data_IF_062127487008
#
_entry.id   IF_062127487008
#
_cell.length_a   1.000
_cell.length_b   1.000
_cell.length_c   1.000
_cell.angle_alpha   90.00
_cell.angle_beta   90.00
_cell.angle_gamma   90.00
#
_symmetry.space_group_name_H-M   'P 1'
#
loop_
_entity.id
_entity.type
_entity.pdbx_description
1 polymer ?
#
# COMPACT_ATOMS: atom_id res chain seq x y z
N UNK A 1 -29.18 7.01 19.32
CA UNK A 1 -29.66 5.74 17.89
C UNK A 1 -28.74 5.79 17.06
N UNK A 2 -27.26 5.19 17.39
CA UNK A 2 -26.49 4.95 16.00
C UNK A 2 -26.78 4.23 15.16
N UNK A 3 -26.87 4.78 13.72
CA UNK A 3 -27.12 4.03 12.93
C UNK A 3 -26.05 2.55 12.62
N UNK A 4 -26.44 1.60 12.75
CA UNK A 4 -25.22 0.23 12.10
C UNK A 4 -24.72 0.85 10.48
N UNK A 5 -23.64 0.99 10.83
CA UNK A 5 -23.12 1.37 9.35
C UNK A 5 -23.26 -0.23 8.03
N UNK A 6 -23.59 -0.02 7.06
CA UNK A 6 -23.89 -1.03 6.69
C UNK A 6 -22.97 -1.91 6.24
N UNK A 7 -22.63 -2.88 5.64
CA UNK A 7 -21.41 -3.60 5.32
C UNK A 7 -21.31 -3.24 4.07
N UNK A 8 -21.70 -2.76 2.97
CA UNK A 8 -21.37 -2.44 2.01
C UNK A 8 -21.21 -0.99 2.18
N UNK A 9 -21.02 -0.15 2.76
CA UNK A 9 -20.14 0.87 3.13
C UNK A 9 -19.05 0.68 3.73
N UNK A 10 -18.49 -0.28 4.07
CA UNK A 10 -17.47 -0.55 4.84
C UNK A 10 -16.40 -0.86 3.27
N UNK A 11 -17.45 -1.77 2.86
CA UNK A 11 -16.46 -2.64 1.01
C UNK A 11 -16.56 -1.00 0.49
N UNK A 12 -17.38 -0.70 0.15
CA UNK A 12 -16.95 0.94 -0.40
C UNK A 12 -15.58 1.86 0.45
N UNK A 13 -15.68 1.84 1.61
CA UNK A 13 -14.11 2.55 2.32
C UNK A 13 -13.14 1.45 1.63
N UNK A 14 -13.39 0.02 1.96
CA UNK A 14 -11.79 -0.66 1.24
C UNK A 14 -11.10 0.02 -0.32
N UNK A 15 -12.68 0.29 -1.26
CA UNK A 15 -11.98 0.96 -2.19
C UNK A 15 -11.10 1.89 -2.23
N UNK A 16 -12.04 2.95 -1.87
CA UNK A 16 -11.39 4.49 -1.78
C UNK A 16 -10.15 3.82 -0.89
N UNK A 17 -9.55 3.15 0.05
CA UNK A 17 -8.25 3.00 1.14
C UNK A 17 -7.44 2.69 -0.22
N UNK A 18 -7.45 1.36 -1.06
CA UNK A 18 -7.02 1.07 -2.25
C UNK A 18 -6.24 2.31 -3.02
N UNK A 19 -7.42 2.73 -4.00
CA UNK A 19 -7.00 3.93 -4.64
C UNK A 19 -5.95 4.57 -4.15
N UNK A 20 -6.35 5.15 -2.84
CA UNK A 20 -5.89 6.18 -2.17
C UNK A 20 -4.09 5.64 -1.98
N UNK A 21 -4.16 4.44 -1.51
CA UNK A 21 -2.78 3.99 -1.33
C UNK A 21 -1.98 3.79 -2.78
N UNK A 22 -2.63 3.00 -3.45
CA UNK A 22 -1.88 3.21 -4.76
C UNK A 22 -1.63 4.95 -5.45
N UNK A 23 -2.08 5.36 -5.62
CA UNK A 23 -1.85 7.29 -5.47
C UNK A 23 -1.01 7.32 -4.90
N UNK A 24 -0.79 7.11 -3.58
CA UNK A 24 0.41 7.63 -2.58
C UNK A 24 1.79 6.97 -3.16
N UNK A 25 1.54 5.30 -3.89
CA UNK A 25 2.10 4.57 -3.96
C UNK A 25 3.20 5.02 -5.47
N UNK A 26 2.02 5.38 -6.64
CA UNK A 26 2.44 5.69 -7.84
C UNK A 26 3.18 7.25 -7.65
N UNK A 27 2.47 8.57 -7.08
CA UNK A 27 3.77 9.51 -6.63
C UNK A 27 4.63 9.27 -5.97
N UNK A 28 5.14 8.74 -5.10
CA UNK A 28 5.64 8.39 -4.48
C UNK A 28 7.33 7.57 -5.77
N UNK A 29 6.65 6.77 -6.18
CA UNK A 29 7.80 5.99 -7.44
C UNK A 29 7.53 7.36 -8.66
N UNK A 30 6.92 8.05 -8.74
CA UNK A 30 7.51 9.01 -10.11
C UNK A 30 8.00 10.41 -9.59
N UNK A 31 8.02 10.64 -8.00
CA UNK A 31 9.49 11.31 -7.24
C UNK A 31 10.77 10.54 -7.70
N UNK A 32 10.77 9.39 -7.09
CA UNK A 32 11.87 8.80 -7.16
C UNK A 32 12.41 8.41 -8.28
N UNK A 33 11.63 8.64 -9.58
CA UNK A 33 11.83 8.29 -11.01
C UNK A 33 12.43 9.54 -11.66
N UNK A 34 12.68 10.72 -11.10
CA UNK A 34 12.96 11.77 -11.39
C UNK A 34 14.79 11.86 -10.85
N UNK A 35 15.27 10.90 -9.80
CA UNK A 35 16.61 10.51 -9.52
C UNK A 35 17.07 9.48 -11.18
N UNK A 36 18.18 9.57 -11.59
CA UNK A 36 18.44 8.77 -12.62
C UNK A 36 18.90 6.77 -11.78
N UNK A 37 19.42 6.92 -10.62
CA UNK A 37 18.94 5.47 -10.10
C UNK A 37 17.72 5.28 -9.73
N UNK A 38 16.26 6.42 -9.49
CA UNK A 38 15.43 6.09 -9.03
C UNK A 38 14.68 5.45 -10.77
N UNK A 39 15.05 5.83 -11.81
CA UNK A 39 14.75 5.79 -13.06
C UNK A 39 15.03 4.50 -13.30
N UNK A 40 15.94 3.67 -13.16
CA UNK A 40 16.27 2.33 -13.18
C UNK A 40 15.73 1.62 -12.60
N UNK A 41 15.22 1.91 -11.27
CA UNK A 41 14.53 0.89 -10.28
C UNK A 41 13.14 1.17 -10.79
N UNK A 42 12.60 2.48 -10.98
CA UNK A 42 11.02 2.76 -11.60
C UNK A 42 11.11 1.74 -12.98
N UNK A 43 11.66 1.61 -13.89
CA UNK A 43 10.88 1.32 -14.99
C UNK A 43 10.86 -0.14 -15.31
N UNK A 44 8.87 0.29 -15.81
CA UNK A 44 8.17 -1.05 -15.61
C UNK A 44 7.34 -0.90 -14.06
N UNK A 45 7.84 -0.28 -13.23
CA UNK A 45 7.21 -0.51 -12.04
C UNK A 45 5.57 0.50 -12.41
N UNK A 46 5.65 1.21 -12.90
CA UNK A 46 4.20 1.94 -13.07
C UNK A 46 3.35 0.82 -13.75
N UNK A 47 3.50 0.09 -14.88
CA UNK A 47 2.33 -1.13 -15.68
C UNK A 47 2.74 -1.81 -14.16
N UNK A 48 2.85 -2.35 -13.25
CA UNK A 48 2.74 -3.52 -12.26
C UNK A 48 2.05 -2.88 -11.18
N UNK A 49 2.16 -1.77 -10.99
CA UNK A 49 0.95 -0.72 -9.82
C UNK A 49 -0.28 -0.73 -10.13
N UNK A 50 -0.60 -0.74 -12.29
CA UNK A 50 -2.16 -0.79 -12.12
C UNK A 50 -2.67 -1.71 -12.52
N UNK A 51 -1.46 -2.90 -12.74
CA UNK A 51 -2.26 -3.88 -12.85
C UNK A 51 -2.65 -4.50 -11.29
N UNK A 52 -1.68 -4.30 -10.21
CA UNK A 52 -1.96 -4.57 -8.94
C UNK A 52 -3.25 -3.87 -8.58
N UNK A 53 -2.94 -2.84 -8.71
CA UNK A 53 -4.47 -2.02 -8.72
C UNK A 53 -6.08 -2.72 -8.90
N UNK A 54 -5.64 -2.74 -10.39
CA UNK A 54 -7.17 -4.18 -10.89
C UNK A 54 -7.21 -5.08 -9.91
N UNK A 55 -6.34 -6.25 -9.94
CA UNK A 55 -6.46 -7.37 -8.82
C UNK A 55 -6.79 -7.06 -7.77
N UNK A 56 -6.11 -6.05 -6.73
CA UNK A 56 -6.89 -5.94 -5.61
C UNK A 56 -8.38 -5.34 -5.36
N UNK A 57 -8.54 -4.53 -6.62
CA UNK A 57 -10.49 -3.92 -6.66
C UNK A 57 -10.83 -5.38 -7.78
N UNK A 58 -10.93 -5.76 -8.37
CA UNK A 58 -11.54 -6.99 -8.48
C UNK A 58 -11.81 -7.88 -7.32
N UNK A 59 -10.56 -8.40 -6.41
CA UNK A 59 -11.26 -9.36 -5.18
C UNK A 59 -12.16 -8.69 -4.66
N UNK A 60 -12.12 -7.29 -4.12
CA UNK A 60 -12.82 -6.30 -3.39
C UNK A 60 -14.55 -6.57 -4.14
N UNK A 61 -14.49 -6.55 -5.55
CA UNK A 61 -15.78 -6.37 -6.08
C UNK A 61 -15.94 -8.01 -6.09
N UNK A 62 -15.33 -8.49 -6.38
CA UNK A 62 -15.89 -10.21 -5.89
C UNK A 62 -16.68 -10.79 -4.88
N UNK A 63 -16.54 -9.64 -3.48
CA UNK A 63 -16.56 -9.91 -2.49
C UNK A 63 -18.15 -9.29 -2.06
N UNK A 64 -18.98 -10.19 -1.13
CA UNK A 64 -20.42 -10.92 -1.01
C UNK A 64 -21.20 -9.08 -1.12
N UNK A 65 -20.68 -8.47 -0.15
CA UNK A 65 -21.57 -6.95 -0.20
C UNK A 65 -21.89 -6.07 -1.24
N UNK A 66 -20.58 -6.34 -2.11
CA UNK A 66 -20.28 -5.43 -3.14
C UNK A 66 -20.97 -6.15 -4.41
N UNK A 67 -21.04 -7.59 -4.75
CA UNK A 67 -21.16 -8.49 -5.60
C UNK A 67 -23.02 -8.38 -5.44
N UNK A 68 -23.45 -8.22 -4.35
CA UNK A 68 -24.70 -8.35 -4.36
C UNK A 68 -25.49 -6.85 -4.86
N UNK A 69 -24.86 -5.48 -5.31
CA UNK A 69 -25.10 -4.36 -5.24
C UNK A 69 -25.13 -4.48 -6.98
N UNK A 70 -23.94 -4.91 -7.52
CA UNK A 70 -24.03 -5.29 -9.44
C UNK A 70 -24.62 -6.88 -9.58
N UNK A 71 -24.96 -7.67 -9.37
CA UNK A 71 -25.12 -9.47 -9.20
C UNK A 71 -26.81 -8.94 -10.33
N UNK A 72 -27.74 -8.22 -9.57
CA UNK A 72 -28.67 -8.02 -10.52
C UNK A 72 -28.69 -7.60 -12.39
N UNK A 73 -27.64 -7.16 -12.33
CA UNK A 73 -26.75 -6.20 -13.98
C UNK A 73 -26.33 -7.66 -14.61
N UNK A 74 -26.25 -9.04 -14.24
CA UNK A 74 -25.67 -9.79 -14.44
C UNK A 74 -26.65 -10.59 -14.83
N UNK A 75 -27.92 -10.47 -14.20
CA UNK A 75 -29.12 -11.27 -14.84
C UNK A 75 -29.17 -12.87 -14.06
N UNK A 76 -29.27 -13.48 -14.68
CA UNK A 76 -28.67 -15.38 -14.92
C UNK A 76 -27.50 -15.82 -14.39
N UNK A 77 -26.22 -14.88 -14.66
CA UNK A 77 -25.21 -15.26 -14.57
C UNK A 77 -25.12 -15.38 -13.37
N UNK A 78 -24.08 -16.30 -12.51
CA UNK A 78 -23.86 -16.61 -10.93
C UNK A 78 -22.68 -16.73 -11.09
N UNK A 79 -21.69 -15.46 -10.96
CA UNK A 79 -20.44 -16.09 -10.69
C UNK A 79 -20.37 -16.15 -8.63
N UNK A 80 -19.01 -16.87 -8.68
CA UNK A 80 -18.57 -17.61 -7.63
C UNK A 80 -18.25 -15.92 -6.86
N UNK A 81 -18.82 -15.92 -5.70
CA UNK A 81 -18.46 -14.93 -4.51
C UNK A 81 -17.68 -15.37 -3.47
N UNK A 82 -17.19 -14.06 -3.27
CA UNK A 82 -16.33 -14.63 -1.64
C UNK A 82 -16.42 -14.12 -0.46
N UNK A 83 -15.85 -14.96 0.29
CA UNK A 83 -16.71 -14.01 1.81
C UNK A 83 -16.26 -12.60 1.85
N UNK A 84 -17.23 -12.02 2.60
CA UNK A 84 -16.45 -10.66 2.99
C UNK A 84 -15.20 -10.29 3.94
N UNK A 85 -15.37 -11.45 4.31
CA UNK A 85 -13.82 -11.75 5.59
C UNK A 85 -12.32 -12.03 4.98
N UNK A 86 -12.35 -13.04 4.03
CA UNK A 86 -12.05 -13.38 3.09
C UNK A 86 -11.03 -12.65 1.80
N UNK A 87 -12.52 -11.46 1.52
CA UNK A 87 -11.82 -10.81 0.41
C UNK A 87 -11.17 -9.58 1.04
N UNK A 88 -11.63 -9.22 2.11
CA UNK A 88 -10.54 -8.25 3.03
C UNK A 88 -8.88 -8.91 3.60
N UNK A 89 -9.15 -10.35 3.77
CA UNK A 89 -7.68 -10.95 3.94
C UNK A 89 -7.01 -10.68 2.99
N UNK A 90 -7.57 -10.83 1.50
CA UNK A 90 -6.72 -11.24 0.48
C UNK A 90 -6.09 -10.22 -0.27
N UNK A 91 -7.40 -8.98 -0.09
CA UNK A 91 -6.88 -7.30 0.08
C UNK A 91 -5.27 -6.88 0.74
N UNK A 92 -5.21 -6.96 1.88
CA UNK A 92 -4.15 -7.05 3.05
C UNK A 92 -3.04 -8.05 2.77
N UNK A 93 -3.39 -9.11 2.45
CA UNK A 93 -1.71 -9.50 2.43
C UNK A 93 -1.34 -9.59 0.73
N UNK A 94 -2.12 -9.02 -0.25
CA UNK A 94 -2.07 -8.50 -1.61
C UNK A 94 -0.95 -7.61 -1.28
N UNK A 95 -1.51 -6.21 -0.66
CA UNK A 95 -1.24 -4.66 0.03
C UNK A 95 0.26 -5.03 0.48
N UNK A 96 0.59 -5.80 1.58
CA UNK A 96 2.06 -6.22 2.29
C UNK A 96 2.71 -6.66 1.45
N UNK A 97 2.78 -7.94 0.62
CA UNK A 97 3.51 -8.50 -0.36
C UNK A 97 3.65 -7.31 -1.15
N UNK A 98 2.64 -6.46 -2.26
CA UNK A 98 3.24 -5.27 -2.82
C UNK A 98 4.13 -4.12 -2.51
N UNK A 99 3.85 -3.88 -0.98
CA UNK A 99 4.50 -2.96 -0.66
C UNK A 99 5.71 -3.99 -0.07
N UNK A 100 5.83 -4.52 0.50
CA UNK A 100 7.56 -5.36 0.14
C UNK A 100 8.02 -5.45 -0.96
N UNK A 101 7.42 -5.62 -2.15
CA UNK A 101 7.99 -5.71 -3.19
C UNK A 101 8.47 -4.33 -3.88
N UNK A 102 7.77 -3.16 -3.50
CA UNK A 102 8.37 -1.79 -3.61
C UNK A 102 9.24 -1.65 -2.74
N UNK A 103 9.57 -2.00 -1.04
CA UNK A 103 10.63 -1.73 -0.45
C UNK A 103 11.88 -2.51 -0.63
N UNK A 104 11.70 -3.85 -1.26
CA UNK A 104 13.40 -4.56 -2.21
C UNK A 104 13.37 -3.88 -2.85
N UNK A 105 12.80 -3.61 -3.54
CA UNK A 105 13.06 -2.55 -5.12
C UNK A 105 13.84 -1.49 -4.95
N UNK A 106 13.19 -0.49 -4.29
CA UNK A 106 13.76 0.49 -3.90
C UNK A 106 15.31 0.20 -2.71
N UNK A 107 15.37 -0.77 -2.90
CA UNK A 107 16.88 -0.71 -1.86
C UNK A 107 16.99 -1.16 -0.35
N UNK A 108 15.77 -1.09 -0.04
CA UNK A 108 15.50 -1.94 1.48
C UNK A 108 14.04 -0.69 2.37
N UNK A 109 14.27 -0.68 3.64
CA UNK A 109 13.47 -0.28 3.93
C UNK A 109 13.62 1.07 4.78
N UNK A 110 15.35 0.69 4.88
CA UNK A 110 15.95 2.37 5.46
C UNK A 110 16.03 3.40 4.55
N UNK A 111 16.19 3.63 3.23
CA UNK A 111 15.78 4.60 2.05
C UNK A 111 14.71 4.17 1.35
N UNK A 112 13.56 3.58 2.05
CA UNK A 112 12.02 3.61 0.99
C UNK A 112 11.15 4.86 1.36
N UNK A 113 10.29 5.25 0.66
CA UNK A 113 9.32 6.15 1.47
C UNK A 113 8.29 5.24 1.44
N UNK A 114 7.96 3.82 1.08
CA UNK A 114 6.94 2.90 0.76
C UNK A 114 6.90 2.21 2.56
N UNK A 115 7.85 2.60 3.43
CA UNK A 115 8.02 1.76 5.06
C UNK A 115 6.67 2.39 5.48
N UNK A 116 6.27 3.43 5.21
CA UNK A 116 5.09 4.12 5.90
C UNK A 116 3.57 3.76 5.72
N UNK A 117 3.64 3.45 4.26
CA UNK A 117 2.83 2.81 3.86
C UNK A 117 2.04 1.47 4.29
N UNK A 118 3.39 0.81 4.72
CA UNK A 118 3.48 -0.64 5.25
C UNK A 118 3.26 -0.85 7.24
N UNK A 119 3.81 0.48 7.45
CA UNK A 119 3.12 1.15 9.26
C UNK A 119 1.42 1.35 8.99
N UNK A 120 1.07 1.58 7.85
CA UNK A 120 -0.24 1.99 7.43
C UNK A 120 -1.20 0.63 8.03
N UNK A 121 -0.96 -0.24 6.82
CA UNK A 121 -1.74 -1.40 6.87
C UNK A 121 -2.35 -2.07 7.77
N UNK A 122 -1.94 -2.18 9.50
CA UNK A 122 -2.02 -3.15 10.26
C UNK A 122 -3.64 -1.83 10.84
N UNK A 123 -3.46 -0.45 10.94
CA UNK A 123 -3.85 0.49 11.40
C UNK A 123 -5.38 0.60 9.92
N UNK A 124 -5.34 0.64 9.02
CA UNK A 124 -6.36 0.26 8.12
C UNK A 124 -7.58 -1.01 8.51
N UNK A 125 -6.42 -2.02 8.85
CA UNK A 125 -7.52 -3.17 9.20
C UNK A 125 -8.00 -3.00 10.56
N UNK A 126 -7.98 -1.80 11.80
CA UNK A 126 -8.82 -1.51 12.61
C UNK A 126 -10.14 -0.71 12.03
N UNK A 127 -9.73 0.45 11.15
CA UNK A 127 -10.66 1.03 10.72
C UNK A 127 -11.73 0.18 10.09
N UNK A 128 -11.31 -0.76 9.00
CA UNK A 128 -12.56 -1.69 8.38
C UNK A 128 -13.20 -2.48 9.38
N UNK A 129 -12.90 -2.98 10.93
CA UNK A 129 -13.55 -3.44 11.70
C UNK A 129 -13.34 -4.45 11.74
N UNK A 130 -12.49 -5.12 11.37
CA UNK A 130 -11.34 -6.42 11.22
C UNK A 130 -11.55 -7.37 12.87
N UNK A 131 -11.62 -8.31 13.09
CA UNK A 131 -11.25 -8.77 14.66
C UNK A 131 -9.71 -8.67 14.94
N UNK A 132 -9.55 -8.23 15.83
CA UNK A 132 -8.13 -7.57 16.82
C UNK A 132 -7.31 -8.46 16.74
N UNK A 133 -7.67 -9.89 16.35
CA UNK A 133 -6.37 -10.76 15.77
C UNK A 133 -6.02 -11.06 14.95
N UNK A 134 -6.54 -10.29 14.04
CA UNK A 134 -5.88 -10.25 12.44
C UNK A 134 -4.97 -8.83 12.37
N UNK A 135 -5.53 -7.84 13.26
CA UNK A 135 -4.42 -6.38 13.74
C UNK A 135 -3.02 -7.23 14.05
N UNK A 136 -3.17 -8.32 15.15
CA UNK A 136 -2.36 -8.19 15.81
C UNK A 136 -1.35 -9.13 14.86
N UNK A 137 -1.83 -9.89 14.24
CA UNK A 137 -1.18 -10.64 12.55
C UNK A 137 -0.39 -9.84 12.02
N UNK A 138 -1.25 -8.85 11.25
CA UNK A 138 -0.71 -8.32 10.16
C UNK A 138 0.19 -7.24 10.76
N UNK A 139 0.28 -6.51 12.26
CA UNK A 139 1.48 -6.10 12.82
C UNK A 139 2.70 -6.82 12.94
N UNK A 140 2.24 -8.28 13.49
CA UNK A 140 3.63 -8.67 13.45
C UNK A 140 4.26 -9.18 11.76
N UNK A 141 3.43 -9.85 11.18
CA UNK A 141 3.77 -9.88 9.74
C UNK A 141 4.91 -8.61 8.99
N UNK A 142 4.04 -7.07 9.39
CA UNK A 142 4.71 -6.02 8.84
C UNK A 142 6.17 -5.56 9.94
N UNK A 143 5.88 -6.45 10.90
CA UNK A 143 7.40 -6.15 11.79
C UNK A 143 7.98 -7.28 11.33
N UNK A 144 8.52 -7.85 10.98
CA UNK A 144 9.27 -9.34 10.43
C UNK A 144 9.63 -8.51 9.28
N UNK A 145 8.62 -8.37 8.65
CA UNK A 145 8.99 -7.80 7.14
C UNK A 145 10.17 -6.55 7.11
N UNK A 146 9.81 -5.40 8.00
CA UNK A 146 10.59 -4.34 8.38
C UNK A 146 11.54 -4.94 8.55
N UNK A 147 11.64 -5.54 9.70
CA UNK A 147 13.27 -5.82 10.23
C UNK A 147 14.10 -6.77 9.22
N UNK A 148 13.50 -7.36 8.69
CA UNK A 148 14.27 -8.09 7.41
C UNK A 148 14.93 -7.05 6.39
N UNK A 149 13.83 -6.21 5.69
CA UNK A 149 14.29 -5.25 4.54
C UNK A 149 15.33 -4.63 5.34
N UNK A 150 15.55 -4.04 6.50
CA UNK A 150 16.34 -3.23 7.37
C UNK A 150 17.87 -3.47 7.11
N UNK A 151 18.01 -5.15 6.29
CA UNK A 151 19.52 -5.62 6.44
C UNK A 151 19.86 -5.65 4.57
N UNK A 152 18.91 -5.83 4.05
CA UNK A 152 19.03 -5.64 2.54
C UNK A 152 19.70 -3.99 2.12
N UNK A 153 19.52 -3.31 2.80
CA UNK A 153 19.80 -1.72 2.48
C UNK A 153 21.81 -1.27 3.13
N UNK A 154 21.95 -2.80 4.15
CA UNK A 154 23.35 -2.74 3.83
C UNK A 154 24.35 -3.77 3.03
N UNK A 155 23.58 -4.38 2.50
CA UNK A 155 24.38 -4.75 1.30
C UNK A 155 24.83 -3.63 0.21
N UNK A 156 23.85 -3.20 -0.47
CA UNK A 156 24.43 -2.57 -1.27
C UNK A 156 25.32 -1.23 -1.28
N UNK A 157 25.42 -0.61 0.06
CA UNK A 157 25.99 0.66 0.24
C UNK A 157 27.68 0.18 0.26
N UNK A 158 28.28 -0.98 0.53
CA UNK A 158 29.42 -1.47 0.47
C UNK A 158 30.43 -1.30 -0.73
N UNK A 159 30.02 -1.29 -2.01
CA UNK A 159 30.71 -1.39 -3.22
C UNK A 159 31.16 -0.33 -4.03
N UNK A 160 30.96 0.75 -3.70
CA UNK A 160 30.97 2.06 -4.59
C UNK A 160 31.76 3.47 -4.01
N UNK A 161 32.81 3.06 -5.18
CA UNK A 161 33.64 3.65 -5.16
C UNK A 161 33.63 5.57 -5.01
N UNK A 162 34.14 6.09 -4.40
CA UNK A 162 34.31 8.43 -4.07
C UNK A 162 34.61 8.44 -5.06
N UNK A 163 34.25 9.23 -6.06
CA UNK A 163 34.58 10.11 -6.72
C UNK A 163 34.05 11.81 -6.64
N UNK A 164 34.33 12.76 -6.85
CA UNK A 164 33.03 13.57 -6.49
C UNK A 164 32.40 14.02 -7.37
N UNK A 165 32.85 13.51 -8.48
CA UNK A 165 31.40 13.45 -9.35
C UNK A 165 30.33 12.87 -8.75
N UNK A 166 30.56 12.06 -8.23
CA UNK A 166 29.51 11.09 -7.39
C UNK A 166 29.40 11.49 -6.01
N UNK A 167 30.08 12.12 -5.72
CA UNK A 167 29.28 12.80 -4.41
C UNK A 167 28.23 13.80 -4.59
N UNK A 168 28.33 14.93 -5.35
CA UNK A 168 27.34 15.84 -5.92
C UNK A 168 25.78 14.54 -6.17
N UNK A 169 26.21 13.93 -7.19
CA UNK A 169 25.22 13.04 -7.93
C UNK A 169 24.38 12.03 -6.32
N UNK A 170 25.18 11.28 -5.46
CA UNK A 170 24.53 11.11 -4.17
C UNK A 170 23.65 12.11 -3.39
N UNK A 171 24.04 13.41 -3.01
CA UNK A 171 23.52 14.34 -2.39
C UNK A 171 22.27 14.67 -3.23
N UNK A 172 22.30 14.77 -4.70
CA UNK A 172 20.69 15.13 -5.16
C UNK A 172 19.97 13.72 -5.29
N UNK A 173 20.23 12.32 -5.33
CA UNK A 173 19.68 11.50 -5.10
C UNK A 173 19.23 11.02 -3.74
N UNK A 174 19.76 11.60 -2.76
CA UNK A 174 19.53 12.00 -1.01
C UNK A 174 18.54 12.96 -0.99
N UNK A 175 18.56 14.22 -1.33
CA UNK A 175 17.53 14.89 -1.60
C UNK A 175 16.41 14.46 -2.19
N UNK A 176 16.10 13.78 -3.43
CA UNK A 176 14.79 13.12 -4.03
C UNK A 176 14.44 11.90 -3.37
N UNK A 177 14.70 11.27 -2.55
CA UNK A 177 14.37 10.37 -1.12
C UNK A 177 14.37 11.00 -0.63
N UNK A 178 14.37 11.77 -0.22
CA UNK A 178 13.94 12.26 1.22
C UNK A 178 12.62 13.32 0.99
N UNK A 179 12.54 14.15 -0.21
CA UNK A 179 11.03 14.55 -1.01
C UNK A 179 10.12 13.17 -0.69
N UNK A 180 10.36 12.38 -1.20
CA UNK A 180 9.33 11.23 -1.96
C UNK A 180 9.06 10.81 -0.47
N UNK A 181 10.07 10.71 0.46
CA UNK A 181 9.62 10.22 2.10
C UNK A 181 8.75 10.95 3.12
N UNK A 182 9.02 12.16 2.66
CA UNK A 182 8.26 13.51 3.37
C UNK A 182 7.13 13.59 2.95
N UNK A 183 7.09 13.36 1.70
CA UNK A 183 5.69 13.08 1.05
C UNK A 183 4.45 11.59 1.42
N UNK A 184 5.14 10.76 1.22
CA UNK A 184 4.52 9.48 1.60
C UNK A 184 3.85 9.40 2.76
N UNK A 185 4.60 9.98 4.06
CA UNK A 185 4.35 10.17 4.91
C UNK A 185 3.20 11.31 5.32
N UNK A 186 3.02 12.65 5.06
CA UNK A 186 2.23 13.47 4.93
C UNK A 186 1.08 12.53 4.09
N UNK A 187 0.90 12.04 3.04
CA UNK A 187 0.17 11.49 2.50
C UNK A 187 -0.68 10.19 2.81
N UNK A 188 -0.13 9.12 3.87
CA UNK A 188 -0.21 8.52 4.86
C UNK A 188 -0.80 8.70 6.08
N UNK A 189 -0.50 9.79 6.14
CA UNK A 189 -1.12 10.46 7.43
C UNK A 189 -2.66 11.53 7.50
N UNK A 190 -2.63 11.57 6.05
CA UNK A 190 -4.08 12.37 5.60
C UNK A 190 -5.03 11.11 5.25
N UNK A 191 -4.23 10.16 4.72
CA UNK A 191 -5.34 9.07 4.76
C UNK A 191 -5.97 8.41 5.39
N UNK A 192 -4.90 8.42 7.23
CA UNK A 192 -5.58 7.66 7.91
C UNK A 192 -6.69 8.38 8.42
N UNK A 193 -6.21 10.24 8.75
CA UNK A 193 -7.05 10.99 9.16
C UNK A 193 -8.61 11.01 8.52
N UNK A 194 -8.26 10.57 6.93
CA UNK A 194 -10.00 10.42 6.04
C UNK A 194 -10.57 9.08 6.10
N UNK A 195 -9.59 8.38 6.63
CA UNK A 195 -10.66 6.95 6.57
C UNK A 195 -10.91 6.78 8.18
N UNK A 196 -10.07 7.64 9.40
CA UNK A 196 -10.62 7.48 10.70
C UNK A 196 -12.09 8.23 10.85
N UNK A 197 -12.10 9.56 9.60
CA UNK A 197 -13.27 10.46 9.84
C UNK A 197 -14.69 9.52 8.98
N UNK A 198 -14.48 8.69 7.81
CA UNK A 198 -15.40 7.92 7.07
C UNK A 198 -15.90 6.75 8.16
N UNK A 199 -14.86 6.35 8.99
CA UNK A 199 -15.48 4.78 9.62
C UNK A 199 -15.91 5.08 11.02
N UNK A 200 -15.38 6.21 11.62
CA UNK A 200 -16.07 7.14 13.06
C UNK A 200 -17.50 6.29 12.97
N UNK A 201 -17.93 5.80 14.69
CA UNK A 201 -19.34 5.58 14.80
C UNK A 201 -20.06 6.87 14.71
N UNK A 202 -21.14 6.77 14.37
CA UNK A 202 -22.15 7.83 14.64
C UNK A 202 -23.51 7.52 15.51
#
# INVERSE_FOLDING_TARGET
>A
MTTPITPAALSGASIVIQICVLTIAYVALGILGRSLNGRLTTRGSHSTLVLWLLLTIIVIVMGEDLYAQWSPVLGNVALPSIPREGAFVAVFVLDIIFVTVLIFRTGGAKMSPFTSILFLLPTLAIFLREPAWRFLLYSFFVGIIYVSMLKVGSFTSSFVPSSDLFSTRKRDDEVTHDWATRWANMACLALATLIGYITQPK
#
